data_IF_902348875888
#
_entry.id   IF_902348875888
#
_cell.length_a   1.000
_cell.length_b   1.000
_cell.length_c   1.000
_cell.angle_alpha   90.00
_cell.angle_beta   90.00
_cell.angle_gamma   90.00
#
_symmetry.space_group_name_H-M   'P 1'
#
loop_
_entity.id
_entity.type
_entity.pdbx_description
1 polymer ?
#
# COMPACT_ATOMS: atom_id res chain seq x y z
N UNK A 1 -16.09 -33.98 -26.25
CA UNK A 1 -17.01 -32.59 -26.22
C UNK A 1 -16.83 -32.14 -24.44
N UNK A 2 -16.58 -31.67 -23.92
CA UNK A 2 -15.43 -30.29 -24.85
C UNK A 2 -14.45 -30.41 -23.15
N UNK A 3 -13.67 -29.78 -23.23
CA UNK A 3 -12.59 -29.44 -21.81
C UNK A 3 -12.60 -27.86 -21.44
N UNK A 4 -12.68 -27.54 -20.54
CA UNK A 4 -13.23 -26.78 -19.86
C UNK A 4 -11.80 -25.79 -19.39
N UNK A 5 -10.90 -25.40 -20.07
CA UNK A 5 -9.44 -24.27 -19.97
C UNK A 5 -9.80 -23.21 -19.64
N UNK A 6 -10.19 -23.07 -18.31
CA UNK A 6 -10.03 -22.30 -17.27
C UNK A 6 -8.47 -21.58 -16.91
N UNK A 7 -8.32 -21.37 -17.92
CA UNK A 7 -6.80 -20.29 -17.96
C UNK A 7 -6.66 -19.16 -18.63
N UNK A 8 -7.56 -18.02 -18.06
CA UNK A 8 -7.40 -17.06 -18.45
C UNK A 8 -8.02 -15.87 -17.24
N UNK A 9 -7.73 -16.13 -15.96
CA UNK A 9 -6.85 -15.03 -15.19
C UNK A 9 -5.26 -14.08 -15.51
N UNK A 10 -5.17 -13.94 -16.40
CA UNK A 10 -4.40 -13.52 -16.72
C UNK A 10 -4.71 -11.90 -16.48
N UNK A 11 -3.69 -11.57 -15.60
CA UNK A 11 -2.78 -10.45 -15.57
C UNK A 11 -3.55 -9.13 -15.92
N UNK A 12 -4.32 -9.52 -14.72
CA UNK A 12 -4.77 -7.46 -14.23
C UNK A 12 -3.19 -7.15 -13.31
N UNK A 13 -2.05 -7.85 -13.59
CA UNK A 13 -0.77 -7.58 -12.59
C UNK A 13 0.17 -6.35 -12.87
N UNK A 14 -0.45 -5.44 -13.67
CA UNK A 14 0.96 -4.35 -13.90
C UNK A 14 0.08 -3.32 -14.83
N UNK A 15 -1.22 -2.58 -14.12
CA UNK A 15 -0.88 -1.25 -14.26
C UNK A 15 -0.15 -0.82 -13.65
N UNK A 16 1.05 -0.19 -14.43
CA UNK A 16 1.67 0.86 -13.70
C UNK A 16 1.21 1.75 -13.50
N UNK A 17 0.69 2.66 -11.81
CA UNK A 17 0.11 3.21 -11.63
C UNK A 17 0.75 4.59 -11.96
N UNK A 18 0.87 5.36 -13.37
CA UNK A 18 1.26 5.97 -13.54
C UNK A 18 0.42 7.44 -12.87
N UNK A 19 0.05 7.21 -11.79
CA UNK A 19 -1.23 8.46 -10.80
C UNK A 19 -0.07 8.93 -10.03
N UNK A 20 -0.56 10.02 -9.04
CA UNK A 20 -0.21 11.25 -8.46
C UNK A 20 0.39 10.42 -7.20
N UNK A 21 -0.05 8.96 -6.91
CA UNK A 21 0.56 8.33 -5.83
C UNK A 21 1.80 7.36 -6.30
N UNK A 22 1.82 7.62 -7.49
CA UNK A 22 3.13 5.99 -8.05
C UNK A 22 4.09 5.84 -7.32
N UNK A 23 4.56 6.89 -6.24
CA UNK A 23 5.75 6.92 -5.86
C UNK A 23 5.19 6.24 -4.11
N UNK A 24 4.42 6.29 -3.69
CA UNK A 24 4.07 5.85 -2.40
C UNK A 24 3.83 4.11 -2.55
N UNK A 25 4.88 3.62 -1.44
CA UNK A 25 5.29 2.31 -1.71
C UNK A 25 4.41 2.05 -0.35
N UNK A 26 4.21 2.75 1.16
CA UNK A 26 3.67 1.95 2.19
C UNK A 26 3.90 3.65 3.12
N UNK A 27 3.32 3.12 4.26
CA UNK A 27 3.25 4.39 5.64
C UNK A 27 4.44 4.99 6.03
N UNK A 28 5.82 3.91 5.84
CA UNK A 28 7.27 4.36 6.25
C UNK A 28 6.94 4.83 8.02
N UNK A 29 6.75 3.46 8.03
CA UNK A 29 6.88 3.22 9.81
C UNK A 29 8.21 2.26 10.32
N UNK A 30 8.69 2.36 11.53
CA UNK A 30 9.51 1.93 11.49
C UNK A 30 8.98 0.34 12.65
N UNK A 31 9.37 0.11 13.48
CA UNK A 31 9.21 -1.28 14.19
C UNK A 31 8.56 -0.88 15.58
N UNK A 32 8.83 0.67 16.00
CA UNK A 32 8.22 1.39 17.11
C UNK A 32 6.66 2.12 16.79
N UNK A 33 6.49 1.77 15.36
CA UNK A 33 5.20 2.48 14.74
C UNK A 33 5.41 3.69 14.99
N UNK A 34 7.05 4.51 14.39
CA UNK A 34 7.03 5.60 14.19
C UNK A 34 7.15 5.73 12.84
N UNK A 35 6.67 7.14 12.14
CA UNK A 35 6.87 7.69 11.06
C UNK A 35 7.86 8.33 10.76
N UNK A 36 8.99 8.13 10.32
CA UNK A 36 9.97 8.55 9.48
C UNK A 36 9.70 9.47 8.81
N UNK A 37 10.52 11.06 8.75
CA UNK A 37 10.06 12.29 8.08
C UNK A 37 9.98 12.27 6.47
N UNK A 38 10.80 11.43 6.46
CA UNK A 38 10.58 10.66 4.86
C UNK A 38 10.70 9.38 4.66
N UNK A 39 9.82 8.29 4.07
CA UNK A 39 9.59 7.19 3.90
C UNK A 39 8.92 6.56 2.84
N UNK A 40 8.81 5.20 2.35
CA UNK A 40 8.14 5.15 1.94
C UNK A 40 7.36 5.97 0.65
N UNK A 41 7.73 6.95 -0.03
CA UNK A 41 7.59 7.90 -0.51
C UNK A 41 6.45 8.92 -0.06
N UNK A 42 5.88 9.09 1.47
CA UNK A 42 5.55 10.09 1.77
C UNK A 42 6.63 10.78 3.01
N UNK A 43 6.01 12.52 2.91
CA UNK A 43 6.98 12.51 3.38
C UNK A 43 6.26 13.90 4.37
N UNK A 44 6.92 13.96 5.66
CA UNK A 44 6.15 14.80 6.95
C UNK A 44 4.72 13.81 7.33
N UNK A 45 3.43 14.49 7.65
CA UNK A 45 2.19 13.91 7.71
C UNK A 45 2.37 12.92 9.51
N UNK A 46 3.49 13.31 9.83
CA UNK A 46 3.84 12.09 11.01
C UNK A 46 2.72 11.70 12.03
N UNK A 47 1.90 13.11 12.60
CA UNK A 47 0.89 12.69 12.96
C UNK A 47 -0.18 11.56 12.37
N UNK A 48 -0.88 11.63 11.49
CA UNK A 48 -1.56 11.09 10.87
C UNK A 48 -0.99 9.51 10.14
N UNK A 49 -0.11 9.82 9.61
CA UNK A 49 0.98 7.80 9.36
C UNK A 49 0.85 7.41 10.50
N UNK A 50 1.74 8.20 11.94
CA UNK A 50 1.00 7.25 12.87
C UNK A 50 -0.61 6.65 13.64
N UNK A 51 -1.77 7.61 13.15
CA UNK A 51 -2.43 7.19 13.61
C UNK A 51 -3.43 6.13 12.45
N UNK A 52 -2.48 6.14 11.59
CA UNK A 52 -3.27 4.61 10.26
C UNK A 52 -2.32 3.76 10.71
N UNK A 53 -1.19 3.33 11.47
CA UNK A 53 -0.87 2.55 12.15
C UNK A 53 -0.47 2.07 13.24
N UNK A 54 -1.53 2.73 13.68
CA UNK A 54 -1.47 2.24 15.58
C UNK A 54 -3.23 2.50 15.35
N UNK A 55 -3.88 1.13 14.48
CA UNK A 55 -5.06 1.31 14.79
C UNK A 55 -5.29 0.83 16.65
N UNK A 56 -6.54 1.81 17.06
CA UNK A 56 -6.91 1.02 18.00
C UNK A 56 -7.78 0.25 18.28
N UNK A 57 -7.68 -0.66 18.96
CA UNK A 57 -8.79 -2.27 19.00
C UNK A 57 -10.14 -1.65 19.00
N UNK A 58 -10.75 -1.79 17.54
CA UNK A 58 -12.39 -1.41 17.69
C UNK A 58 -12.64 -0.65 18.13
N UNK A 59 -13.78 0.14 17.29
CA UNK A 59 -15.29 0.41 17.57
C UNK A 59 -16.07 -0.88 16.93
#
# INVERSE_FOLDING_TARGET
MAELKLSDSRDLTRIERIGAHSHIRGLGLDSALEPRAVSEGMVGQTSARKAAGCHPPDD
#
